data_IF_974920847546
#
_entry.id   IF_974920847546
#
_cell.length_a   1.000
_cell.length_b   1.000
_cell.length_c   1.000
_cell.angle_alpha   90.00
_cell.angle_beta   90.00
_cell.angle_gamma   90.00
#
_symmetry.space_group_name_H-M   'P 1'
#
loop_
_entity.id
_entity.type
_entity.pdbx_description
1 polymer ?
#
# COMPACT_ATOMS: atom_id res chain seq x y z
N UNK A 1 -30.72 44.15 6.19
CA UNK A 1 -29.50 44.24 5.84
C UNK A 1 -28.34 42.86 6.67
N UNK A 2 -28.95 42.67 7.81
CA UNK A 2 -28.16 41.47 7.98
C UNK A 2 -28.12 39.91 7.80
N UNK A 3 -29.22 39.27 6.94
CA UNK A 3 -29.31 38.68 6.27
C UNK A 3 -28.62 38.34 5.11
N UNK A 4 -28.00 39.49 4.36
CA UNK A 4 -27.63 39.48 3.29
C UNK A 4 -26.22 39.65 3.42
N UNK A 5 -25.59 40.02 4.67
CA UNK A 5 -24.10 39.84 4.96
C UNK A 5 -24.06 39.10 5.51
N UNK A 6 -24.68 38.28 6.24
CA UNK A 6 -24.78 36.57 6.97
C UNK A 6 -24.69 35.77 5.83
N UNK A 7 -25.46 35.59 4.78
CA UNK A 7 -24.82 35.16 3.40
C UNK A 7 -24.02 35.03 2.72
N UNK A 8 -23.39 36.43 2.55
CA UNK A 8 -22.30 36.50 1.95
C UNK A 8 -21.03 36.30 2.80
N UNK A 9 -21.54 36.27 4.28
CA UNK A 9 -19.72 35.26 4.96
C UNK A 9 -20.10 33.86 4.71
N UNK A 10 -21.37 33.33 4.89
CA UNK A 10 -21.49 32.21 4.54
C UNK A 10 -20.98 31.57 3.42
N UNK A 11 -21.23 31.94 2.32
CA UNK A 11 -20.55 31.54 0.46
C UNK A 11 -19.21 32.23 0.68
N UNK A 12 -18.19 32.98 1.15
CA UNK A 12 -16.78 33.08 1.60
C UNK A 12 -16.21 32.10 2.43
N UNK A 13 -17.23 31.58 3.69
CA UNK A 13 -16.66 30.35 4.62
C UNK A 13 -17.08 29.35 3.49
N UNK A 14 -17.87 29.22 2.59
CA UNK A 14 -17.63 27.55 1.81
C UNK A 14 -16.75 27.76 0.67
N UNK A 15 -16.78 29.05 -0.01
CA UNK A 15 -15.36 29.28 -1.00
C UNK A 15 -14.12 28.82 0.14
N UNK A 16 -13.66 29.17 0.71
CA UNK A 16 -12.68 28.98 1.72
C UNK A 16 -11.99 27.50 2.10
N UNK A 17 -13.49 26.49 2.53
CA UNK A 17 -13.55 25.59 2.97
C UNK A 17 -13.22 24.84 1.67
N UNK A 18 -13.70 24.73 0.76
CA UNK A 18 -13.52 24.27 -0.53
C UNK A 18 -12.17 24.39 -1.17
N UNK A 19 -11.61 25.32 -0.91
CA UNK A 19 -10.27 25.68 -1.39
C UNK A 19 -9.15 24.63 -0.68
N UNK A 20 -9.21 24.52 0.81
CA UNK A 20 -8.37 23.43 2.20
C UNK A 20 -8.58 22.59 1.56
N UNK A 21 -9.78 22.00 1.17
CA UNK A 21 -10.46 20.47 1.01
C UNK A 21 -9.48 20.19 -0.11
N UNK A 22 -9.34 20.80 -1.11
CA UNK A 22 -8.32 20.75 -2.82
C UNK A 22 -7.13 20.18 -2.08
N UNK A 23 -6.58 21.88 -1.51
CA UNK A 23 -5.11 21.48 -0.81
C UNK A 23 -4.93 20.27 0.22
N UNK A 24 -6.11 19.44 0.77
CA UNK A 24 -5.48 18.89 1.47
C UNK A 24 -5.28 17.38 0.83
N UNK A 25 -6.62 17.04 -0.34
CA UNK A 25 -7.20 15.78 -1.45
C UNK A 25 -5.69 15.89 -2.05
N UNK A 26 -4.63 17.30 -2.72
CA UNK A 26 -3.87 17.16 -3.58
C UNK A 26 -2.34 16.55 -2.25
N UNK A 27 -1.78 16.53 -1.17
CA UNK A 27 -1.30 16.58 -0.59
C UNK A 27 -1.50 15.22 -0.35
N UNK A 28 -2.62 14.29 0.02
CA UNK A 28 -2.91 12.96 -0.07
C UNK A 28 -2.95 12.29 -1.01
N UNK A 29 -3.31 12.21 -2.30
CA UNK A 29 -2.96 12.21 -3.25
C UNK A 29 -1.51 11.38 -4.00
N UNK A 30 -0.53 12.07 -2.90
CA UNK A 30 0.95 11.98 -3.22
C UNK A 30 1.05 10.55 -2.90
N UNK A 31 0.02 10.14 -1.42
CA UNK A 31 0.35 8.84 -0.80
C UNK A 31 -0.48 7.50 -1.43
N UNK A 32 -0.96 8.11 -2.32
CA UNK A 32 -2.10 7.18 -2.67
C UNK A 32 -1.62 5.61 -3.83
N UNK A 33 -0.62 6.02 -4.31
CA UNK A 33 0.32 4.80 -5.02
C UNK A 33 0.54 3.94 -3.41
N UNK A 34 1.17 4.75 -3.17
CA UNK A 34 2.40 3.74 -1.71
C UNK A 34 0.97 3.05 -1.05
N UNK A 35 -0.60 3.22 -0.59
CA UNK A 35 -1.61 2.76 -0.27
C UNK A 35 -1.88 1.45 -0.46
N UNK A 36 -1.98 2.06 -1.70
CA UNK A 36 -2.52 0.73 -2.85
C UNK A 36 -1.41 -0.44 -3.15
N UNK A 37 -0.02 -0.07 -3.05
CA UNK A 37 0.35 -0.86 -2.84
C UNK A 37 0.67 -1.94 -1.32
N UNK A 38 0.44 -1.21 -0.75
CA UNK A 38 0.08 -1.57 1.08
C UNK A 38 -1.00 -2.43 0.66
N UNK A 39 -2.06 -2.22 0.60
CA UNK A 39 -3.05 -2.52 0.25
C UNK A 39 -2.86 -3.87 -0.38
N UNK A 40 -2.71 -4.05 -1.42
CA UNK A 40 -2.74 -5.20 -2.66
C UNK A 40 -2.00 -6.42 -1.90
N UNK A 41 -0.77 -5.53 -0.95
CA UNK A 41 0.12 -6.87 -0.83
C UNK A 41 -0.26 -7.48 0.55
N UNK A 42 -1.33 -6.51 1.49
CA UNK A 42 -2.08 -7.64 2.25
C UNK A 42 -2.96 -8.35 1.93
N UNK A 43 -4.17 -8.03 1.09
CA UNK A 43 -4.82 -9.27 0.62
C UNK A 43 -3.94 -9.94 -0.17
N UNK A 44 -2.95 -9.92 -0.77
CA UNK A 44 -2.08 -11.27 -1.47
C UNK A 44 -1.68 -12.37 -0.29
N UNK A 45 -1.37 -11.72 0.91
CA UNK A 45 -0.40 -12.41 1.71
C UNK A 45 -2.30 -13.06 2.83
N UNK A 46 -3.21 -12.43 2.67
CA UNK A 46 -4.50 -13.08 3.15
C UNK A 46 -4.86 -14.55 2.35
N UNK A 47 -4.46 -14.08 1.43
CA UNK A 47 -4.95 -15.22 0.14
C UNK A 47 -3.93 -16.42 0.54
N UNK A 48 -2.33 -16.38 0.71
CA UNK A 48 -1.85 -17.37 1.57
C UNK A 48 -2.69 -18.99 2.16
N UNK A 49 -3.58 -18.48 3.05
CA UNK A 49 -4.53 -19.49 3.63
C UNK A 49 -4.73 -20.48 2.33
N UNK A 50 -4.98 -20.31 1.58
CA UNK A 50 -5.81 -21.03 0.55
C UNK A 50 -4.41 -22.57 -0.14
N UNK A 51 -3.05 -22.15 0.43
CA UNK A 51 -1.75 -23.16 -0.04
C UNK A 51 -1.87 -24.21 0.99
N UNK A 52 -2.02 -23.14 2.50
CA UNK A 52 -1.55 -23.88 4.36
C UNK A 52 -2.51 -23.25 5.00
N UNK A 53 -3.62 -23.93 5.58
CA UNK A 53 -4.59 -23.12 6.44
C UNK A 53 -4.11 -22.29 7.96
N UNK A 54 -2.51 -22.90 7.91
CA UNK A 54 -2.11 -22.17 9.18
C UNK A 54 -1.20 -20.54 8.24
N UNK A 55 -0.96 -20.63 7.21
CA UNK A 55 -0.52 -19.11 6.70
C UNK A 55 -1.71 -18.28 6.84
N UNK A 56 -1.79 -17.42 8.16
CA UNK A 56 -2.80 -16.55 8.10
C UNK A 56 -2.09 -15.55 8.68
N UNK A 57 -2.21 -14.28 8.22
CA UNK A 57 -1.62 -13.26 8.93
C UNK A 57 -2.71 -12.35 9.20
N UNK A 58 -2.56 -11.59 10.61
CA UNK A 58 -3.68 -10.62 10.97
C UNK A 58 -2.89 -9.21 10.26
N UNK A 59 -4.20 -8.25 9.85
CA UNK A 59 -4.23 -7.20 9.78
C UNK A 59 -3.22 -6.33 10.97
N UNK A 60 -3.67 -6.72 12.24
CA UNK A 60 -2.69 -5.91 13.18
C UNK A 60 -1.43 -5.95 12.84
N UNK A 61 -0.91 -7.03 12.75
CA UNK A 61 1.00 -7.26 12.38
C UNK A 61 1.13 -6.53 11.00
N UNK A 62 0.55 -6.67 10.55
CA UNK A 62 0.47 -6.40 8.74
C UNK A 62 0.99 -5.12 8.84
N UNK A 63 -0.21 -4.33 9.44
CA UNK A 63 -0.03 -2.56 9.93
C UNK A 63 1.14 -2.32 10.67
N UNK A 64 1.96 -3.26 11.68
CA UNK A 64 3.02 -2.94 12.50
C UNK A 64 3.68 -2.86 11.78
N UNK A 65 4.07 -3.95 10.55
CA UNK A 65 5.30 -3.69 9.95
C UNK A 65 5.19 -2.78 8.94
N UNK A 66 4.32 -2.55 8.58
CA UNK A 66 3.64 -1.07 7.19
C UNK A 66 4.39 0.28 8.01
N UNK A 67 4.02 0.28 9.48
CA UNK A 67 4.39 1.59 10.65
C UNK A 67 6.24 1.58 10.65
N UNK A 68 6.31 0.03 11.26
CA UNK A 68 7.89 -0.16 11.15
C UNK A 68 8.89 0.32 9.62
N UNK A 69 8.30 -0.16 8.41
CA UNK A 69 8.82 0.45 7.11
C UNK A 69 9.09 2.13 7.12
N UNK A 70 7.72 2.76 7.56
CA UNK A 70 7.40 3.98 7.52
C UNK A 70 8.87 4.87 8.68
N UNK A 71 9.22 4.17 9.80
CA UNK A 71 9.77 4.60 10.53
C UNK A 71 11.29 4.37 10.55
N UNK A 72 11.46 3.40 9.42
CA UNK A 72 12.88 2.81 9.28
C UNK A 72 14.04 4.01 8.71
N UNK A 73 15.02 4.12 9.50
CA UNK A 73 15.79 5.76 9.03
C UNK A 73 16.22 5.55 7.65
N UNK A 74 16.54 4.21 6.90
CA UNK A 74 17.20 4.02 5.86
C UNK A 74 16.10 4.35 4.15
N UNK A 75 14.62 5.06 4.72
CA UNK A 75 13.43 5.34 3.73
C UNK A 75 13.49 6.26 3.90
N UNK A 76 14.28 7.49 5.03
CA UNK A 76 14.15 9.26 4.87
C UNK A 76 14.97 9.22 3.82
N UNK A 77 14.05 10.15 3.44
CA UNK A 77 14.88 11.41 2.19
C UNK A 77 14.09 12.50 2.29
N UNK A 78 15.26 13.56 1.68
CA UNK A 78 14.68 14.64 1.63
C UNK A 78 13.34 15.46 0.75
N UNK A 79 13.52 14.31 -0.55
CA UNK A 79 12.40 14.45 -1.18
C UNK A 79 11.54 13.02 -1.29
N UNK A 80 10.60 13.66 -1.02
CA UNK A 80 8.85 12.85 -0.83
C UNK A 80 8.79 11.99 -2.16
N UNK A 81 9.26 12.40 -3.29
CA UNK A 81 9.02 11.28 -4.19
C UNK A 81 9.90 10.19 -4.33
N UNK A 82 10.75 10.40 -3.69
CA UNK A 82 12.05 9.47 -4.05
C UNK A 82 11.81 8.19 -2.95
N UNK A 83 11.41 8.68 -1.84
CA UNK A 83 10.81 8.29 -0.54
C UNK A 83 10.17 7.46 -0.40
N UNK A 84 8.92 7.64 -1.07
CA UNK A 84 7.91 6.76 -2.28
C UNK A 84 8.12 5.16 -2.49
N UNK A 85 9.13 5.83 -3.64
CA UNK A 85 9.47 4.99 -4.24
C UNK A 85 10.45 3.52 -3.80
N UNK A 86 11.44 4.51 -2.61
CA UNK A 86 12.35 3.23 -1.71
C UNK A 86 10.98 2.39 -0.62
N UNK A 87 9.67 3.00 -0.68
CA UNK A 87 8.90 2.53 0.71
C UNK A 87 8.27 1.26 0.39
N UNK A 88 7.83 0.98 -1.14
CA UNK A 88 7.62 -0.09 -1.85
C UNK A 88 8.03 -1.33 -1.68
N UNK A 89 9.27 -1.60 -2.14
CA UNK A 89 10.19 -2.30 -2.06
C UNK A 89 10.50 -2.74 -0.83
N UNK A 90 11.21 -1.49 0.12
CA UNK A 90 11.24 -1.50 1.57
C UNK A 90 10.29 -2.70 2.56
N UNK A 91 8.95 -2.31 2.60
CA UNK A 91 7.97 -3.10 2.79
C UNK A 91 8.01 -4.81 2.25
N UNK A 92 7.85 -4.78 0.61
CA UNK A 92 7.64 -6.00 0.22
C UNK A 92 9.12 -7.14 1.00
N UNK A 93 10.23 -6.26 0.85
CA UNK A 93 10.84 -7.22 1.51
C UNK A 93 11.42 -7.38 2.74
N UNK A 94 10.64 -6.37 3.68
CA UNK A 94 10.44 -6.57 5.59
C UNK A 94 9.20 -7.92 5.67
N UNK A 95 8.03 -7.85 4.49
CA UNK A 95 7.01 -8.57 4.84
C UNK A 95 7.63 -10.12 4.21
N UNK A 96 8.20 -10.50 3.18
CA UNK A 96 8.84 -11.45 2.76
C UNK A 96 9.76 -12.28 3.94
N UNK A 97 10.62 -11.24 4.28
CA UNK A 97 11.82 -11.49 5.15
C UNK A 97 10.99 -12.34 6.75
N UNK A 98 9.71 -10.72 7.38
CA UNK A 98 8.74 -11.71 8.32
C UNK A 98 8.23 -12.30 8.42
N UNK A 99 7.53 -12.70 7.48
CA UNK A 99 6.18 -13.32 7.61
C UNK A 99 7.17 -14.58 6.43
N UNK A 100 8.46 -14.94 5.70
CA UNK A 100 8.46 -16.33 5.55
C UNK A 100 9.25 -17.20 6.18
N UNK A 101 9.57 -16.09 7.13
CA UNK A 101 9.41 -17.60 8.68
C UNK A 101 8.36 -18.59 9.09
N UNK A 102 7.48 -17.72 9.20
CA UNK A 102 6.35 -18.51 9.20
C UNK A 102 5.89 -19.94 8.18
N UNK A 103 6.20 -19.37 7.32
CA UNK A 103 5.64 -19.95 6.38
C UNK A 103 7.26 -21.64 5.89
N UNK A 104 6.43 -23.02 5.97
CA UNK A 104 7.25 -24.11 5.41
C UNK A 104 8.11 -23.64 4.37
N UNK A 105 9.56 -24.29 4.97
CA UNK A 105 10.49 -24.65 3.67
C UNK A 105 10.21 -24.59 1.88
N UNK A 106 9.52 -25.75 2.44
CA UNK A 106 8.83 -26.36 0.38
C UNK A 106 8.12 -25.08 0.33
N UNK A 107 7.41 -24.70 0.94
CA UNK A 107 5.86 -23.68 0.34
C UNK A 107 6.73 -22.21 -0.40
N UNK A 108 8.04 -22.01 0.40
CA UNK A 108 8.48 -20.53 0.10
C UNK A 108 9.20 -19.94 -1.47
N UNK A 109 8.82 -21.57 -2.15
CA UNK A 109 8.88 -20.64 -3.76
C UNK A 109 7.40 -20.19 -3.84
N UNK A 110 6.19 -21.11 -3.96
CA UNK A 110 5.10 -20.30 -4.06
C UNK A 110 4.59 -19.58 -3.61
N UNK A 111 5.00 -19.04 -2.18
CA UNK A 111 4.91 -17.57 -1.23
C UNK A 111 5.52 -16.61 -1.94
N UNK A 112 6.57 -17.07 -2.29
CA UNK A 112 7.39 -15.68 -3.15
C UNK A 112 6.70 -15.16 -4.39
N UNK A 113 6.61 -16.57 -5.25
CA UNK A 113 5.71 -16.36 -6.78
C UNK A 113 4.89 -15.28 -6.82
N UNK A 114 3.92 -16.07 -5.97
CA UNK A 114 2.57 -15.40 -5.58
C UNK A 114 2.91 -13.92 -5.36
N UNK A 115 3.20 -13.31 -4.43
CA UNK A 115 3.46 -11.97 -3.88
C UNK A 115 4.11 -11.49 -5.26
N UNK A 116 5.01 -11.72 -6.23
CA UNK A 116 6.02 -11.47 -7.18
C UNK A 116 4.91 -11.39 -8.46
N UNK A 117 4.25 -12.18 -8.60
CA UNK A 117 3.16 -12.11 -9.58
C UNK A 117 1.59 -11.10 -9.42
N UNK A 118 1.55 -11.36 -8.07
CA UNK A 118 0.50 -10.39 -7.74
C UNK A 118 0.59 -8.86 -7.54
N UNK A 119 2.20 -8.49 -7.05
CA UNK A 119 2.40 -7.51 -7.00
C UNK A 119 2.79 -6.41 -8.50
N UNK A 120 3.73 -7.62 -9.59
CA UNK A 120 4.19 -6.87 -10.72
C UNK A 120 3.11 -8.00 -11.61
N UNK A 121 2.05 -7.41 -12.00
CA UNK A 121 0.97 -8.43 -13.08
C UNK A 121 1.42 -8.49 -15.15
N UNK A 122 2.50 -7.17 -15.00
CA UNK A 122 2.66 -6.62 -16.53
C UNK A 122 3.69 -7.07 -17.15
N UNK A 123 5.16 -8.25 -16.26
CA UNK A 123 5.80 -8.32 -17.48
C UNK A 123 5.31 -9.85 -18.14
N UNK A 124 4.64 -10.58 -17.78
CA UNK A 124 3.87 -11.57 -18.29
C UNK A 124 2.75 -11.55 -19.43
N UNK A 125 2.98 -10.67 -20.01
CA UNK A 125 1.93 -10.27 -21.49
C UNK A 125 0.74 -10.90 -21.21
N UNK A 126 -0.37 -11.59 -22.43
CA UNK A 126 -1.55 -11.98 -22.16
C UNK A 126 -1.76 -13.22 -21.40
N UNK A 127 -0.74 -14.20 -21.57
CA UNK A 127 -0.82 -15.65 -21.53
C UNK A 127 0.33 -16.43 -20.62
N UNK A 128 1.12 -15.38 -20.51
CA UNK A 128 2.52 -16.00 -20.03
C UNK A 128 2.75 -16.38 -18.91
N UNK A 129 1.67 -15.85 -17.84
CA UNK A 129 1.62 -16.60 -16.45
C UNK A 129 1.07 -18.19 -17.11
N UNK A 130 -0.08 -18.14 -17.50
CA UNK A 130 -0.49 -19.57 -17.78
C UNK A 130 0.02 -20.70 -18.58
N UNK A 131 1.23 -20.36 -19.59
CA UNK A 131 2.12 -21.09 -19.94
C UNK A 131 3.38 -21.42 -18.65
N UNK A 132 3.54 -20.24 -17.57
CA UNK A 132 5.03 -20.78 -16.87
C UNK A 132 3.83 -21.89 -15.92
N UNK A 133 2.87 -21.64 -15.57
CA UNK A 133 1.83 -22.44 -14.59
C UNK A 133 1.32 -23.96 -14.95
N UNK A 134 1.37 -23.75 -16.35
CA UNK A 134 0.78 -25.01 -17.14
C UNK A 134 -0.43 -25.27 -17.55
#
# INVERSE_FOLDING_TARGET
>A
ARSKESAKKISAALEESTRTKLEIDEHRNIYRHFAQFGSRLFFLLSRLCLINHFYRFSLSHFVELFIETLQDPSNTTNDIDTRLDKLGPSLLTRVVHKMGRSVFKADVPAFVLHLIHGMRPEPWGKNGWGLFTG
#
